data_IF_608381948396
#
_entry.id   IF_608381948396
#
_cell.length_a   1.000
_cell.length_b   1.000
_cell.length_c   1.000
_cell.angle_alpha   90.00
_cell.angle_beta   90.00
_cell.angle_gamma   90.00
#
_symmetry.space_group_name_H-M   'P 1'
#
loop_
_entity.id
_entity.type
_entity.pdbx_description
1 polymer ?
#
# COMPACT_ATOMS: atom_id res chain seq x y z
N UNK A 1 0.54 14.15 30.16
CA UNK A 1 0.65 13.37 28.96
C UNK A 1 0.28 13.60 27.88
N UNK A 2 0.88 13.35 26.89
CA UNK A 2 0.51 13.98 25.53
C UNK A 2 -1.28 13.46 24.74
N UNK A 3 -2.22 14.33 24.47
CA UNK A 3 -3.41 13.45 24.32
C UNK A 3 -3.20 12.80 23.12
N UNK A 4 -4.05 11.45 23.09
CA UNK A 4 -3.45 10.49 21.44
C UNK A 4 -4.21 11.80 20.36
N UNK A 5 -3.41 11.46 19.28
CA UNK A 5 -3.96 12.16 18.14
C UNK A 5 -5.26 11.78 17.26
N UNK A 6 -5.62 12.44 17.05
CA UNK A 6 -7.65 12.32 16.82
C UNK A 6 -7.54 11.34 14.87
N UNK A 7 -8.50 10.84 14.86
CA UNK A 7 -8.58 10.02 13.74
C UNK A 7 -8.97 11.06 12.63
N UNK A 8 -8.65 11.13 11.71
CA UNK A 8 -9.42 12.00 10.27
C UNK A 8 -10.48 12.03 9.71
N UNK A 9 -10.83 13.25 9.54
CA UNK A 9 -12.62 13.36 9.36
C UNK A 9 -13.01 13.24 8.45
N UNK A 10 -14.20 12.98 8.25
CA UNK A 10 -14.52 12.48 6.59
C UNK A 10 -15.91 13.91 6.60
N UNK A 11 -15.71 14.35 5.11
CA UNK A 11 -16.70 15.01 4.72
C UNK A 11 -17.98 14.50 4.77
N UNK A 12 -18.28 12.89 4.65
CA UNK A 12 -19.77 12.39 4.36
C UNK A 12 -20.16 12.20 2.90
N UNK A 13 -19.26 12.89 1.97
CA UNK A 13 -19.33 13.22 1.06
C UNK A 13 -18.53 12.06 0.07
N UNK A 14 -18.00 11.11 -0.72
CA UNK A 14 -17.46 10.28 -0.84
C UNK A 14 -17.94 10.62 -2.59
N UNK A 15 -16.03 10.77 -2.89
CA UNK A 15 -15.96 11.47 -4.58
C UNK A 15 -14.46 10.75 -4.87
N UNK A 16 -14.68 10.36 -6.12
CA UNK A 16 -13.42 9.84 -6.76
C UNK A 16 -12.11 10.53 -6.71
N UNK A 17 -11.15 10.18 -6.22
CA UNK A 17 -10.50 11.34 -5.21
C UNK A 17 -8.52 10.65 -6.24
N UNK A 18 -7.75 11.57 -6.77
CA UNK A 18 -6.19 10.77 -6.95
C UNK A 18 -5.19 10.48 -5.61
N UNK A 19 -4.41 9.57 -5.72
CA UNK A 19 -4.02 9.76 -4.44
C UNK A 19 -2.70 10.93 -3.40
N UNK A 20 -2.92 12.07 -4.61
CA UNK A 20 -2.06 13.17 -3.97
C UNK A 20 -2.88 14.20 -3.34
N UNK A 21 -4.35 13.64 -3.27
CA UNK A 21 -5.48 14.47 -2.87
C UNK A 21 -6.39 13.38 -1.23
N UNK A 22 -5.47 12.13 -1.64
CA UNK A 22 -5.94 10.97 -0.69
C UNK A 22 -5.06 11.72 0.62
N UNK A 23 -3.62 11.57 0.61
CA UNK A 23 -2.82 11.87 1.49
C UNK A 23 -1.48 13.13 1.32
N UNK A 24 -1.76 13.50 3.20
CA UNK A 24 -0.56 14.68 2.93
C UNK A 24 1.04 14.61 3.38
N UNK A 25 1.76 14.64 2.49
CA UNK A 25 2.80 14.21 2.79
C UNK A 25 3.67 14.97 3.66
N UNK A 26 4.92 14.89 4.21
CA UNK A 26 5.92 15.78 5.31
C UNK A 26 6.59 16.72 4.06
N UNK A 27 6.24 17.47 3.71
CA UNK A 27 7.05 18.60 2.69
C UNK A 27 7.98 19.19 3.03
N UNK A 28 8.49 19.14 4.34
CA UNK A 28 9.17 20.02 4.95
C UNK A 28 10.18 18.21 5.34
N UNK A 29 10.36 17.35 4.90
CA UNK A 29 11.04 16.20 5.46
C UNK A 29 12.43 15.72 4.28
N UNK A 30 13.44 15.43 4.43
CA UNK A 30 14.77 15.11 3.43
C UNK A 30 13.86 13.77 2.79
N UNK A 31 12.89 12.89 3.14
CA UNK A 31 12.42 12.08 2.36
C UNK A 31 11.35 11.97 1.74
N UNK A 32 10.99 13.58 1.48
CA UNK A 32 9.97 14.27 0.98
C UNK A 32 9.64 13.51 -0.68
N UNK A 33 10.56 14.07 -1.27
CA UNK A 33 11.45 13.63 -2.88
C UNK A 33 11.10 11.99 -3.09
N UNK A 34 11.25 11.44 -1.91
CA UNK A 34 11.17 9.13 -2.32
C UNK A 34 9.76 9.52 -2.09
N UNK A 35 9.02 10.26 -1.02
CA UNK A 35 7.52 9.82 -0.79
C UNK A 35 6.89 10.11 -1.67
N UNK A 36 7.10 11.13 -2.23
CA UNK A 36 6.81 11.76 -3.97
C UNK A 36 6.06 11.20 -4.91
N UNK A 37 7.54 10.55 -5.56
CA UNK A 37 7.74 9.89 -6.64
C UNK A 37 6.94 8.37 -6.54
N UNK A 38 7.07 7.88 -5.13
CA UNK A 38 6.00 6.64 -4.78
C UNK A 38 4.89 6.71 -4.80
N UNK A 39 4.35 8.28 -4.60
CA UNK A 39 2.80 8.46 -4.24
C UNK A 39 2.60 8.82 -5.91
N UNK A 40 3.04 9.73 -6.42
CA UNK A 40 2.72 9.16 -8.54
C UNK A 40 2.87 8.16 -8.57
N UNK A 41 3.63 7.25 -8.98
CA UNK A 41 3.11 6.05 -9.22
C UNK A 41 2.19 5.60 -8.55
N UNK A 42 1.79 5.59 -7.23
CA UNK A 42 0.26 5.19 -7.13
C UNK A 42 -0.79 5.81 -7.77
N UNK A 43 -0.93 7.16 -7.88
CA UNK A 43 -1.47 7.51 -8.68
C UNK A 43 -1.93 7.54 -10.09
N UNK A 44 -0.84 6.87 -10.72
CA UNK A 44 -0.83 6.80 -11.92
C UNK A 44 -1.69 5.48 -12.21
N UNK A 45 -1.46 4.22 -11.11
CA UNK A 45 -2.03 2.86 -11.29
C UNK A 45 -3.81 3.48 -11.04
N UNK A 46 -4.15 4.32 -10.05
CA UNK A 46 -6.06 4.36 -9.79
C UNK A 46 -5.63 5.42 -8.94
N UNK A 47 -7.22 5.56 -8.83
CA UNK A 47 -7.66 6.51 -7.91
C UNK A 47 -8.52 5.73 -6.81
N UNK A 48 -9.37 6.73 -5.63
CA UNK A 48 -10.01 5.82 -4.72
C UNK A 48 -11.14 6.72 -4.53
N UNK A 49 -12.28 6.12 -4.21
CA UNK A 49 -13.54 6.94 -3.59
C UNK A 49 -13.86 6.59 -2.50
N UNK A 50 -13.72 8.31 -2.12
CA UNK A 50 -14.02 8.53 -0.36
C UNK A 50 -14.08 9.77 0.19
N UNK A 51 -14.74 10.41 0.98
CA UNK A 51 -14.48 11.03 1.89
C UNK A 51 -13.55 11.70 2.56
N UNK A 52 -12.40 10.87 2.93
CA UNK A 52 -11.85 11.36 4.04
C UNK A 52 -10.67 12.11 3.73
N UNK A 53 -10.51 13.67 4.74
CA UNK A 53 -10.03 14.52 4.55
C UNK A 53 -8.42 13.84 4.44
N UNK A 54 -7.63 14.51 3.78
CA UNK A 54 -6.36 13.63 3.64
C UNK A 54 -5.90 13.63 5.09
N UNK A 55 -5.32 11.91 4.50
CA UNK A 55 -4.65 11.34 5.70
C UNK A 55 -3.18 11.62 6.17
N UNK A 56 -2.78 12.29 6.66
CA UNK A 56 -1.05 12.54 7.37
C UNK A 56 -0.05 11.35 6.97
N UNK A 57 0.87 11.80 6.19
CA UNK A 57 2.25 11.37 6.74
C UNK A 57 2.89 11.21 7.49
N UNK A 58 3.97 10.89 8.14
CA UNK A 58 4.34 11.22 8.91
C UNK A 58 5.82 10.49 9.17
N UNK A 59 6.61 10.96 9.72
CA UNK A 59 7.89 10.58 9.71
C UNK A 59 8.39 9.56 11.09
N UNK A 60 9.06 8.83 11.64
CA UNK A 60 9.78 8.53 12.81
C UNK A 60 10.85 8.06 12.51
N UNK A 61 12.00 7.66 14.05
CA UNK A 61 13.10 7.03 13.79
C UNK A 61 13.60 5.90 14.51
N UNK A 62 12.46 4.94 13.92
CA UNK A 62 12.31 3.54 14.96
C UNK A 62 12.74 2.80 14.08
N UNK A 63 13.88 1.78 14.57
CA UNK A 63 14.47 0.50 14.04
C UNK A 63 13.64 -0.79 14.02
N UNK A 64 12.53 -0.53 15.37
CA UNK A 64 11.16 -1.71 15.31
C UNK A 64 10.43 -1.95 13.93
N UNK A 65 10.25 -1.00 13.15
CA UNK A 65 9.23 -1.20 12.34
C UNK A 65 9.56 -0.18 11.44
N UNK A 66 9.28 -0.69 9.79
CA UNK A 66 9.78 0.20 8.52
C UNK A 66 8.42 0.97 8.46
N UNK A 67 7.25 0.89 8.77
CA UNK A 67 6.42 1.57 8.42
C UNK A 67 4.90 1.40 9.54
N UNK A 68 4.09 2.09 9.63
CA UNK A 68 2.36 2.11 10.28
C UNK A 68 1.91 2.50 10.05
N UNK A 69 0.43 1.91 9.44
CA UNK A 69 -0.84 2.66 9.78
C UNK A 69 -1.23 2.43 10.59
N UNK A 70 -2.06 3.39 11.05
CA UNK A 70 -2.85 3.37 12.29
C UNK A 70 -3.88 3.76 12.23
N UNK A 71 -5.05 3.56 12.70
CA UNK A 71 -6.19 3.29 12.97
C UNK A 71 -7.16 3.56 14.02
N UNK A 72 -8.45 4.35 14.67
CA UNK A 72 -9.21 4.40 15.70
C UNK A 72 -10.34 3.93 15.57
N UNK A 73 -10.87 2.95 16.37
CA UNK A 73 -12.75 2.70 15.78
C UNK A 73 -12.73 2.67 14.22
N UNK A 74 -12.20 2.44 13.25
CA UNK A 74 -12.32 1.67 12.07
C UNK A 74 -12.54 3.64 11.11
N UNK A 75 -11.57 4.06 11.87
CA UNK A 75 -10.88 5.98 11.28
C UNK A 75 -9.55 5.58 10.93
N UNK A 76 -8.69 6.21 9.91
CA UNK A 76 -7.55 6.70 10.07
C UNK A 76 -7.50 7.71 10.34
N UNK A 77 -5.89 7.39 11.60
CA UNK A 77 -4.94 8.64 12.05
C UNK A 77 -4.35 9.14 11.27
N UNK A 78 -2.80 8.34 10.84
CA UNK A 78 -1.78 8.33 9.85
C UNK A 78 -1.20 7.15 9.85
N UNK A 79 -0.19 7.60 8.15
CA UNK A 79 0.89 6.97 8.02
C UNK A 79 2.04 6.72 8.62
N UNK A 80 3.15 6.34 8.97
CA UNK A 80 4.19 6.18 9.69
C UNK A 80 4.80 5.77 8.43
N UNK A 81 6.22 6.27 8.21
CA UNK A 81 7.53 5.61 7.68
C UNK A 81 8.55 6.00 8.75
N UNK A 82 8.79 4.67 8.59
CA UNK A 82 10.18 4.87 9.52
C UNK A 82 11.67 5.87 8.38
N UNK A 83 12.73 6.67 8.45
CA UNK A 83 13.78 7.07 8.11
C UNK A 83 15.08 6.34 8.60
N UNK A 84 14.94 4.81 9.12
CA UNK A 84 15.76 4.20 9.32
C UNK A 84 16.21 3.09 8.45
N UNK A 85 15.26 2.59 7.90
CA UNK A 85 15.04 1.39 6.50
C UNK A 85 15.52 2.03 5.14
N UNK A 86 16.16 1.04 4.84
CA UNK A 86 16.63 1.78 3.22
C UNK A 86 15.59 1.41 2.35
N UNK A 87 14.40 0.77 2.54
CA UNK A 87 13.07 0.68 1.62
C UNK A 87 12.11 1.81 2.16
N UNK A 88 12.70 2.91 1.82
CA UNK A 88 11.24 4.20 2.30
C UNK A 88 10.32 3.77 1.43
N UNK A 89 10.16 3.80 -0.27
CA UNK A 89 9.25 3.63 -1.26
C UNK A 89 8.60 2.92 -0.93
N UNK A 90 8.85 1.46 -0.79
CA UNK A 90 8.17 0.06 -0.11
C UNK A 90 7.44 0.03 0.93
N UNK A 91 8.32 0.65 2.20
CA UNK A 91 7.17 1.05 2.95
C UNK A 91 6.30 1.79 3.14
N UNK A 92 6.35 2.82 2.78
CA UNK A 92 4.71 4.19 2.49
C UNK A 92 4.29 3.25 1.81
N UNK A 93 4.30 2.64 0.73
CA UNK A 93 3.22 1.88 -0.55
C UNK A 93 2.88 0.69 0.33
N UNK A 94 3.25 0.35 1.30
CA UNK A 94 3.09 -0.70 2.07
C UNK A 94 1.80 -0.84 2.82
N UNK A 95 1.64 0.67 3.83
CA UNK A 95 1.41 1.37 4.32
C UNK A 95 -0.11 2.24 3.67
N UNK A 96 -0.01 2.80 2.81
CA UNK A 96 -0.81 2.59 1.72
C UNK A 96 -1.98 2.06 1.21
N UNK A 97 -1.47 0.78 1.02
CA UNK A 97 -1.87 -0.51 0.69
C UNK A 97 -2.86 -0.78 1.39
N UNK A 98 -2.52 -0.81 2.91
CA UNK A 98 -3.24 -0.63 4.05
C UNK A 98 -4.37 0.00 4.07
N UNK A 99 -4.03 1.51 3.52
CA UNK A 99 -5.21 2.41 4.26
C UNK A 99 -5.90 2.46 2.97
N UNK A 100 -5.96 2.25 1.47
CA UNK A 100 -6.54 1.58 0.22
C UNK A 100 -7.69 0.60 1.07
N UNK A 101 -6.82 -0.72 1.14
CA UNK A 101 -7.80 -1.73 1.51
C UNK A 101 -8.67 -1.59 2.80
N UNK A 102 -8.46 -1.03 3.77
CA UNK A 102 -9.44 -0.48 4.78
C UNK A 102 -10.21 0.52 4.14
N UNK A 103 -10.59 1.35 3.01
CA UNK A 103 -11.71 2.00 2.39
C UNK A 103 -12.02 1.02 1.56
N UNK A 104 -11.78 0.59 0.89
CA UNK A 104 -12.58 -0.12 -0.11
C UNK A 104 -14.03 -1.00 0.24
N UNK A 105 -13.94 -1.30 1.54
CA UNK A 105 -14.95 -1.66 2.21
C UNK A 105 -15.51 -0.93 3.63
N UNK A 106 -16.04 0.40 3.45
CA UNK A 106 -15.86 0.94 4.68
C UNK A 106 -16.89 1.04 5.27
N UNK A 107 -18.12 0.07 4.62
CA UNK A 107 -19.74 -0.58 5.32
C UNK A 107 -19.39 -1.59 6.31
N UNK A 108 -18.13 -2.33 6.12
CA UNK A 108 -17.98 -3.62 6.46
C UNK A 108 -16.60 -3.53 7.88
N UNK A 109 -16.36 -2.18 8.16
CA UNK A 109 -15.20 -1.70 8.92
C UNK A 109 -14.13 -2.55 9.31
N UNK A 110 -14.12 -3.48 7.59
CA UNK A 110 -12.97 -4.40 7.52
C UNK A 110 -11.72 -3.83 6.24
N UNK A 111 -10.66 -4.20 6.28
CA UNK A 111 -9.97 -4.82 4.62
C UNK A 111 -10.77 -5.39 4.25
N UNK A 112 -11.09 -4.52 2.97
CA UNK A 112 -11.94 -5.17 1.53
C UNK A 112 -11.08 -6.56 1.32
N UNK A 113 -9.91 -6.55 0.85
CA UNK A 113 -9.13 -8.00 0.76
C UNK A 113 -9.32 -8.85 1.47
N UNK A 114 -10.01 -9.28 2.95
CA UNK A 114 -10.22 -10.44 3.48
C UNK A 114 -11.47 -10.84 3.21
N UNK A 115 -12.50 -10.46 2.26
CA UNK A 115 -13.64 -10.93 1.86
C UNK A 115 -14.80 -9.99 0.78
N UNK A 116 -14.06 -8.64 0.36
CA UNK A 116 -14.93 -8.39 -0.63
C UNK A 116 -14.63 -9.08 -1.98
N UNK A 117 -15.77 -9.39 -2.95
CA UNK A 117 -16.09 -9.67 -3.93
C UNK A 117 -15.02 -9.68 -4.94
N UNK A 118 -14.96 -8.15 -5.27
CA UNK A 118 -13.93 -7.82 -6.18
C UNK A 118 -12.49 -8.64 -6.30
N UNK A 119 -11.78 -9.17 -4.81
CA UNK A 119 -10.74 -9.62 -4.40
C UNK A 119 -10.40 -11.17 -4.65
N UNK A 120 -11.55 -11.47 -4.73
CA UNK A 120 -11.78 -12.72 -4.98
C UNK A 120 -10.59 -13.75 -6.03
N UNK A 121 -10.28 -13.07 -7.43
CA UNK A 121 -9.23 -13.71 -8.12
C UNK A 121 -7.89 -13.59 -7.17
N UNK A 122 -7.74 -12.22 -6.78
CA UNK A 122 -6.15 -11.88 -6.49
C UNK A 122 -6.31 -12.75 -5.21
N UNK A 123 -7.16 -13.15 -4.41
CA UNK A 123 -6.98 -14.55 -3.62
C UNK A 123 -6.31 -15.60 -3.82
N UNK A 124 -6.89 -16.15 -5.36
CA UNK A 124 -6.34 -17.19 -5.50
C UNK A 124 -5.42 -17.06 -6.19
N UNK A 125 -5.12 -16.01 -6.73
CA UNK A 125 -3.43 -15.69 -7.41
C UNK A 125 -1.86 -15.55 -6.30
N UNK A 126 -2.72 -15.06 -5.40
CA UNK A 126 -2.06 -14.91 -4.28
C UNK A 126 -1.26 -15.96 -3.37
N UNK A 127 -2.53 -17.24 -3.38
CA UNK A 127 -1.97 -18.15 -2.71
C UNK A 127 -1.19 -19.19 -3.87
N UNK A 128 -0.72 -18.90 -4.97
CA UNK A 128 0.12 -19.68 -6.07
C UNK A 128 1.64 -18.79 -5.96
N UNK A 129 1.63 -17.49 -5.38
CA UNK A 129 2.89 -17.36 -4.64
C UNK A 129 3.79 -17.83 -4.17
N UNK A 130 4.46 -18.27 -4.00
CA UNK A 130 5.81 -18.64 -2.74
C UNK A 130 5.77 -18.02 -1.55
N UNK A 131 5.69 -18.24 -0.32
CA UNK A 131 5.62 -17.41 0.51
C UNK A 131 6.95 -17.09 1.13
N UNK A 132 6.90 -15.83 0.75
CA UNK A 132 7.90 -14.78 1.65
C UNK A 132 8.81 -14.86 2.84
N UNK A 133 7.66 -15.81 4.21
CA UNK A 133 7.87 -15.88 5.53
C UNK A 133 8.93 -16.12 5.34
N UNK A 134 9.94 -15.57 6.65
CA UNK A 134 11.82 -15.37 6.90
C UNK A 134 11.83 -16.88 7.59
N UNK A 135 12.29 -18.26 7.23
CA UNK A 135 12.59 -19.22 7.52
C UNK A 135 12.41 -19.24 9.57
N UNK A 136 12.83 -18.61 10.02
CA UNK A 136 13.01 -18.49 11.42
C UNK A 136 11.97 -17.79 11.98
N UNK A 137 10.82 -17.03 11.47
CA UNK A 137 9.66 -16.80 11.61
C UNK A 137 8.63 -17.57 12.80
N UNK A 138 8.17 -17.32 13.81
CA UNK A 138 7.64 -17.75 14.81
C UNK A 138 6.18 -17.81 14.19
N UNK A 139 5.67 -18.52 14.96
CA UNK A 139 4.04 -19.01 14.66
C UNK A 139 3.00 -17.46 14.38
N UNK A 140 2.97 -16.43 15.47
CA UNK A 140 2.44 -15.60 15.32
C UNK A 140 2.95 -14.46 14.04
N UNK A 141 4.36 -14.33 14.04
CA UNK A 141 4.73 -13.56 12.74
C UNK A 141 4.50 -14.34 11.15
N UNK A 142 4.38 -15.63 11.32
CA UNK A 142 4.03 -16.07 10.20
C UNK A 142 2.41 -16.10 9.77
N UNK A 143 1.37 -16.11 10.88
CA UNK A 143 0.08 -15.55 10.73
C UNK A 143 0.23 -14.08 10.07
N UNK A 144 0.66 -13.12 10.69
CA UNK A 144 0.78 -12.25 10.51
C UNK A 144 0.63 -11.88 9.04
N UNK A 145 2.17 -12.27 8.34
CA UNK A 145 2.64 -12.26 7.53
C UNK A 145 2.07 -12.59 6.16
N UNK A 146 1.07 -13.92 6.59
CA UNK A 146 0.66 -14.50 5.32
C UNK A 146 -1.49 -13.87 5.63
N UNK A 147 -1.06 -12.57 6.44
CA UNK A 147 -3.09 -12.66 6.43
C UNK A 147 -3.07 -11.79 5.21
N UNK A 148 -4.39 -11.92 4.65
CA UNK A 148 -5.13 -11.38 3.44
C UNK A 148 -4.19 -9.76 3.67
N UNK A 149 -4.49 -8.94 4.55
CA UNK A 149 -4.72 -7.22 4.75
C UNK A 149 -2.72 -7.37 4.40
N UNK A 150 -1.98 -8.19 5.14
CA UNK A 150 -0.46 -7.81 4.62
C UNK A 150 0.26 -8.27 3.77
N UNK A 151 -0.57 -9.45 3.11
CA UNK A 151 -0.32 -10.34 1.57
C UNK A 151 -0.86 -8.69 0.39
N UNK A 152 -2.01 -8.48 0.71
CA UNK A 152 -2.05 -7.67 -0.06
C UNK A 152 -1.63 -5.91 -0.27
N UNK A 153 -1.47 -5.64 0.83
CA UNK A 153 -0.52 -4.06 1.33
C UNK A 153 0.80 -4.41 0.21
N UNK A 154 1.82 -5.74 0.52
CA UNK A 154 2.82 -5.77 -0.11
C UNK A 154 2.46 -6.20 -1.86
N UNK A 155 1.47 -6.72 -2.20
CA UNK A 155 1.47 -6.87 -3.29
C UNK A 155 1.18 -5.89 -4.10
N UNK A 156 0.57 -4.81 -3.98
CA UNK A 156 0.25 -3.61 -4.42
C UNK A 156 1.36 -2.80 -4.21
N UNK A 157 2.15 -2.72 -3.07
CA UNK A 157 3.40 -1.68 -3.06
C UNK A 157 4.39 -2.37 -4.02
N UNK A 158 4.72 -3.82 -4.24
CA UNK A 158 5.12 -4.23 -5.28
C UNK A 158 4.63 -3.96 -6.91
N UNK A 159 3.27 -3.96 -6.93
CA UNK A 159 2.80 -3.75 -8.44
C UNK A 159 3.04 -2.02 -8.68
N UNK A 160 2.60 -1.05 -7.54
CA UNK A 160 3.46 0.08 -7.94
C UNK A 160 4.50 0.03 -8.24
N UNK A 161 5.43 -0.20 -7.51
CA UNK A 161 7.00 -0.34 -7.99
C UNK A 161 7.19 -0.68 -8.93
N UNK A 162 6.37 -2.40 -9.86
CA UNK A 162 6.64 -2.62 -11.11
C UNK A 162 6.24 -1.90 -12.15
N UNK A 163 5.12 -1.22 -11.84
CA UNK A 163 4.31 -0.73 -13.33
C UNK A 163 4.76 1.37 -13.31
N UNK A 164 5.85 1.39 -12.01
CA UNK A 164 6.43 2.69 -12.16
C UNK A 164 7.05 3.21 -13.55
N UNK A 165 7.03 4.25 -14.18
CA UNK A 165 7.71 4.66 -15.28
C UNK A 165 8.73 5.71 -14.74
N UNK A 166 9.01 5.66 -13.31
CA UNK A 166 9.88 5.83 -12.89
C UNK A 166 11.47 5.45 -12.24
N UNK A 167 12.74 5.79 -13.32
CA UNK A 167 13.49 4.88 -13.38
C UNK A 167 14.51 4.28 -11.42
N UNK A 168 14.14 5.97 -10.72
CA UNK A 168 14.42 5.44 -9.24
C UNK A 168 13.96 4.35 -8.74
N UNK A 169 12.27 4.54 -8.94
CA UNK A 169 11.32 3.49 -8.25
C UNK A 169 11.91 1.72 -8.70
N UNK A 170 12.40 2.08 -9.68
CA UNK A 170 12.24 0.61 -10.61
C UNK A 170 13.67 -0.12 -10.29
N UNK A 171 15.10 1.07 -10.01
CA UNK A 171 16.50 0.76 -9.63
C UNK A 171 15.87 0.01 -7.99
N UNK A 172 15.09 0.79 -7.03
CA UNK A 172 14.36 0.11 -5.69
C UNK A 172 14.16 -1.36 -6.18
N UNK A 173 12.98 -1.37 -6.59
CA UNK A 173 12.34 -2.99 -6.62
C UNK A 173 13.68 -3.77 -7.42
N UNK A 174 14.79 -3.35 -8.09
CA UNK A 174 15.13 -4.59 -8.62
C UNK A 174 16.40 -4.63 -7.52
N UNK A 175 17.00 -3.60 -6.73
CA UNK A 175 17.84 -3.70 -5.74
C UNK A 175 17.18 -4.64 -4.32
N UNK A 176 16.17 -4.34 -4.05
CA UNK A 176 15.14 -5.45 -3.04
C UNK A 176 15.14 -6.86 -3.55
N UNK A 177 14.44 -6.91 -4.89
CA UNK A 177 14.91 -8.36 -5.41
C UNK A 177 16.09 -9.31 -5.68
N UNK A 178 17.02 -8.47 -6.21
CA UNK A 178 18.45 -8.92 -5.44
C UNK A 178 18.87 -9.20 -4.69
N UNK A 179 18.40 -8.34 -3.68
CA UNK A 179 19.13 -9.34 -1.95
C UNK A 179 18.20 -9.68 -1.54
N UNK A 180 16.81 -10.57 -2.25
CA UNK A 180 15.77 -11.12 -1.65
C UNK A 180 15.63 -10.88 -0.48
N UNK A 181 14.16 -9.75 -0.06
CA UNK A 181 13.84 -8.85 0.28
C UNK A 181 12.55 -9.36 0.68
N UNK A 182 12.24 -10.04 2.03
CA UNK A 182 10.97 -11.03 2.46
C UNK A 182 9.89 -9.61 1.59
N UNK A 183 9.40 -8.45 1.70
CA UNK A 183 8.57 -7.90 0.99
C UNK A 183 8.11 -7.99 -0.20
N UNK A 184 9.30 -8.28 -1.35
CA UNK A 184 9.10 -8.16 -2.56
C UNK A 184 9.02 -10.07 -3.09
N UNK A 185 8.56 -10.21 -4.20
CA UNK A 185 8.82 -11.44 -5.03
C UNK A 185 9.75 -11.10 -6.13
N UNK A 186 10.10 -12.36 -6.33
CA UNK A 186 10.79 -12.01 -8.41
C UNK A 186 10.17 -11.75 -9.05
N UNK A 187 10.83 -10.76 -9.96
CA UNK A 187 9.91 -10.13 -10.93
C UNK A 187 8.92 -11.43 -11.58
N UNK A 188 9.38 -12.46 -12.36
CA UNK A 188 9.05 -13.04 -13.08
C UNK A 188 7.62 -14.06 -12.18
N UNK A 189 8.04 -13.87 -11.46
CA UNK A 189 6.87 -14.87 -10.58
C UNK A 189 5.69 -13.63 -9.91
N UNK A 190 5.82 -12.78 -9.78
CA UNK A 190 5.17 -11.71 -9.05
C UNK A 190 4.73 -10.69 -10.81
N UNK A 191 4.62 -11.00 -11.96
CA UNK A 191 4.71 -10.76 -13.00
C UNK A 191 2.77 -10.61 -13.14
N UNK A 192 2.32 -11.99 -13.34
CA UNK A 192 0.88 -12.25 -13.28
C UNK A 192 0.34 -11.72 -12.38
N UNK A 193 0.77 -11.90 -11.02
CA UNK A 193 0.32 -10.93 -9.64
C UNK A 193 -0.13 -9.69 -9.62
N UNK A 194 0.76 -9.28 -9.99
CA UNK A 194 0.83 -7.66 -10.45
C UNK A 194 -0.72 -7.41 -11.40
N UNK A 195 -1.07 -8.06 -12.20
CA UNK A 195 -2.43 -7.97 -13.30
C UNK A 195 -3.45 -7.95 -12.42
N UNK A 196 -3.49 -9.36 -11.55
CA UNK A 196 -4.81 -9.20 -10.65
C UNK A 196 -5.07 -8.18 -9.55
N UNK A 197 -4.11 -7.51 -9.30
CA UNK A 197 -3.86 -6.35 -8.33
C UNK A 197 -4.76 -5.28 -9.11
N UNK A 198 -3.50 -5.22 -10.46
CA UNK A 198 -4.81 -3.82 -11.31
C UNK A 198 -6.00 -4.54 -11.21
N UNK A 199 -6.32 -5.45 -12.00
CA UNK A 199 -8.09 -5.83 -12.45
C UNK A 199 -9.04 -5.82 -10.68
N UNK A 200 -8.14 -5.85 -9.43
CA UNK A 200 -9.29 -5.43 -8.48
C UNK A 200 -9.62 -3.94 -8.15
N UNK A 201 -9.08 -2.88 -8.91
CA UNK A 201 -8.81 -1.53 -8.93
C UNK A 201 -9.89 -1.44 -10.28
N UNK A 202 -9.55 -2.49 -11.32
CA UNK A 202 -10.83 -1.79 -12.19
C UNK A 202 -12.02 -2.61 -12.40
N UNK A 203 -12.40 -3.75 -11.73
CA UNK A 203 -13.58 -4.43 -11.11
C UNK A 203 -14.20 -3.58 -9.77
N UNK A 204 -13.65 -2.77 -9.60
CA UNK A 204 -14.32 -1.49 -8.84
C UNK A 204 -14.21 0.11 -9.28
N UNK A 205 -14.19 0.28 -10.54
CA UNK A 205 -14.24 1.18 -10.99
C UNK A 205 -13.51 2.42 -10.50
N UNK A 206 -12.07 2.33 -10.91
CA UNK A 206 -10.92 2.45 -9.94
C UNK A 206 -10.17 2.64 -10.58
N UNK A 207 -9.51 2.25 -11.51
CA UNK A 207 -7.81 2.13 -12.35
C UNK A 207 -8.03 3.76 -12.79
N UNK A 208 -6.84 4.20 -12.58
CA UNK A 208 -6.51 5.25 -13.30
C UNK A 208 -6.70 5.71 -14.87
N UNK A 209 -6.97 6.90 -15.19
CA UNK A 209 -7.56 7.48 -16.34
C UNK A 209 -6.38 6.96 -17.32
N UNK A 210 -5.19 7.41 -16.94
CA UNK A 210 -3.50 6.91 -18.13
C UNK A 210 -3.65 4.82 -18.20
N UNK A 211 -3.90 4.51 -17.12
CA UNK A 211 -3.88 2.99 -17.39
C UNK A 211 -4.65 2.09 -18.53
N UNK A 212 -6.16 3.34 -18.76
CA UNK A 212 -7.12 2.60 -19.74
C UNK A 212 -6.73 2.91 -21.13
N UNK A 213 -5.46 3.48 -21.15
CA UNK A 213 -4.34 3.97 -22.76
C UNK A 213 -4.27 2.73 -23.21
N UNK A 214 -3.66 2.04 -22.75
CA UNK A 214 -2.76 1.22 -23.18
C UNK A 214 -3.47 -0.49 -23.14
N UNK A 215 -4.71 -0.89 -22.67
CA UNK A 215 -5.00 -1.86 -23.09
C UNK A 215 -5.81 -2.28 -24.61
#
# INVERSE_FOLDING_TARGET
MRPAPPSVLRSGEPRLRPMSELVRLPRRSPLYPQLARALAAAEALHDLRTDLRPVPVRLTATTRQSGCYRMREGDPIDLRVSSRHDRVPLSFLHELGHLIDHQLAPEARRFASTGHPAFKPWRASIRRLPSRVPARAGRSHRRYFDSRKELWARSYAQTVLSRSSDPVLREHLAALQLADDPFVWPAREFAAHATEVEAVFERLGLLGTRSAIAA
#
